data_IF_396173816766
#
_entry.id   IF_396173816766
#
_cell.length_a   1.000
_cell.length_b   1.000
_cell.length_c   1.000
_cell.angle_alpha   90.00
_cell.angle_beta   90.00
_cell.angle_gamma   90.00
#
_symmetry.space_group_name_H-M   'P 1'
#
loop_
_entity.id
_entity.type
_entity.pdbx_description
1 polymer ?
#
# COMPACT_ATOMS: atom_id res chain seq x y z
N UNK A 1 20.06 16.87 28.61
CA UNK A 1 20.45 17.64 27.53
C UNK A 1 22.22 17.41 27.07
N UNK A 2 22.01 16.27 26.37
CA UNK A 2 23.72 16.19 26.16
C UNK A 2 23.32 15.83 24.18
N UNK A 3 24.25 17.40 23.76
CA UNK A 3 24.07 17.31 22.10
C UNK A 3 23.88 16.29 21.33
N UNK A 4 23.18 15.58 20.42
CA UNK A 4 24.07 14.95 19.25
C UNK A 4 24.65 15.87 18.37
N UNK A 5 26.20 15.19 18.25
CA UNK A 5 26.82 15.96 17.39
C UNK A 5 26.39 15.52 15.88
N UNK A 6 25.61 16.12 15.05
CA UNK A 6 25.27 16.32 13.77
C UNK A 6 26.45 15.62 13.31
N UNK A 7 26.25 14.44 12.30
CA UNK A 7 27.01 14.04 11.22
C UNK A 7 27.45 15.04 10.33
N UNK A 8 28.66 16.08 9.67
CA UNK A 8 28.78 16.47 9.19
C UNK A 8 28.18 16.27 7.67
N UNK A 9 27.35 16.54 6.95
CA UNK A 9 26.69 16.17 5.62
C UNK A 9 27.79 16.05 4.74
N UNK A 10 28.79 16.74 4.55
CA UNK A 10 30.09 16.78 3.57
C UNK A 10 30.91 15.78 3.74
N UNK A 11 31.00 14.64 4.75
CA UNK A 11 32.02 13.51 4.53
C UNK A 11 31.25 12.68 4.16
N UNK A 12 31.12 12.24 3.08
CA UNK A 12 31.37 10.79 2.65
C UNK A 12 31.37 9.59 3.35
N UNK A 13 30.49 8.69 3.88
CA UNK A 13 30.89 7.79 4.79
C UNK A 13 30.91 6.46 3.85
N UNK A 14 29.84 5.89 2.61
CA UNK A 14 29.79 4.90 2.37
C UNK A 14 28.29 5.25 1.00
N UNK A 15 28.21 3.88 0.12
CA UNK A 15 27.21 4.00 -0.71
C UNK A 15 26.33 3.20 0.19
N UNK A 16 25.34 3.40 0.07
CA UNK A 16 24.00 2.56 0.63
C UNK A 16 22.34 2.42 -0.33
N UNK A 17 22.18 1.10 -0.49
CA UNK A 17 21.14 0.92 -1.09
C UNK A 17 19.90 0.05 -0.32
N UNK A 18 18.70 0.38 -0.87
CA UNK A 18 17.40 -0.45 0.09
C UNK A 18 16.67 -1.22 -0.67
N UNK A 19 16.10 -2.60 -0.47
CA UNK A 19 15.30 -3.14 -1.07
C UNK A 19 13.95 -3.19 -0.25
N UNK A 20 12.74 -2.54 -0.91
CA UNK A 20 11.83 -2.33 -0.10
C UNK A 20 10.48 -3.68 -0.70
N UNK A 21 10.08 -4.66 0.39
CA UNK A 21 9.63 -5.42 0.06
C UNK A 21 7.68 -5.48 1.13
N UNK A 22 7.06 -5.69 0.23
CA UNK A 22 5.53 -5.74 1.15
C UNK A 22 4.62 -4.57 0.63
N UNK A 23 3.77 -3.23 1.13
CA UNK A 23 3.47 -2.49 0.97
C UNK A 23 3.36 -1.31 0.87
N UNK A 24 2.49 -0.43 0.62
CA UNK A 24 2.83 1.24 0.33
C UNK A 24 2.80 1.64 1.79
N UNK A 25 2.53 1.10 2.81
CA UNK A 25 3.31 1.53 3.90
C UNK A 25 4.72 1.43 4.54
N UNK A 26 5.14 0.10 3.95
CA UNK A 26 6.29 0.06 3.94
C UNK A 26 8.05 0.66 3.29
N UNK A 27 6.99 1.04 1.97
CA UNK A 27 7.64 2.06 0.53
C UNK A 27 7.39 3.50 1.69
N UNK A 28 6.65 4.11 2.16
CA UNK A 28 7.03 5.40 2.53
C UNK A 28 7.92 4.80 4.16
N UNK A 29 8.21 4.07 4.70
CA UNK A 29 9.54 3.47 5.92
C UNK A 29 10.55 3.39 5.00
N UNK A 30 10.55 3.12 3.91
CA UNK A 30 12.04 2.54 3.19
C UNK A 30 12.24 4.07 2.89
N UNK A 31 11.22 5.18 2.18
CA UNK A 31 11.85 6.29 1.69
C UNK A 31 12.71 7.39 2.86
N UNK A 32 11.37 7.35 4.10
CA UNK A 32 12.01 7.25 5.29
C UNK A 32 13.66 7.19 5.68
N UNK A 33 13.91 5.89 5.31
CA UNK A 33 15.14 5.17 5.96
C UNK A 33 16.25 5.78 4.97
N UNK A 34 15.94 5.69 3.37
CA UNK A 34 16.87 6.78 2.45
C UNK A 34 16.82 8.08 2.71
N UNK A 35 15.77 8.84 3.07
CA UNK A 35 16.63 10.01 3.66
C UNK A 35 17.64 10.12 4.80
N UNK A 36 17.21 8.89 5.75
CA UNK A 36 17.66 9.47 6.92
C UNK A 36 19.49 8.63 6.50
N UNK A 37 20.09 7.45 5.72
CA UNK A 37 20.91 7.28 5.24
C UNK A 37 21.41 8.31 4.53
N UNK A 38 20.76 9.30 3.46
CA UNK A 38 21.89 10.36 2.53
C UNK A 38 21.83 12.06 3.82
N UNK A 39 21.08 12.21 4.55
CA UNK A 39 21.21 13.24 5.61
C UNK A 39 22.79 13.03 6.56
N UNK A 40 23.06 11.49 6.89
CA UNK A 40 24.07 11.10 7.30
C UNK A 40 25.34 11.04 6.37
N UNK A 41 25.37 10.70 5.33
CA UNK A 41 26.63 11.03 4.27
C UNK A 41 26.94 10.00 3.21
N UNK A 42 25.03 8.86 3.47
CA UNK A 42 26.00 7.95 2.59
C UNK A 42 25.22 8.35 0.79
N UNK A 43 25.80 8.00 -0.03
CA UNK A 43 25.26 8.26 -1.24
C UNK A 43 24.52 6.92 -1.74
N UNK A 44 23.05 7.45 -2.06
CA UNK A 44 22.46 6.05 -2.69
C UNK A 44 22.44 5.66 -3.61
N UNK A 45 22.80 4.25 -3.87
CA UNK A 45 22.60 4.01 -5.08
C UNK A 45 21.57 2.57 -5.54
N UNK A 46 20.70 2.50 -6.83
CA UNK A 46 19.96 1.64 -7.09
C UNK A 46 20.95 0.17 -7.21
N UNK A 47 21.95 0.11 -7.78
CA UNK A 47 22.62 -1.26 -8.26
C UNK A 47 23.25 -1.72 -6.83
N UNK A 48 23.04 -3.23 -6.44
CA UNK A 48 23.41 -3.87 -5.16
C UNK A 48 24.52 -3.72 -4.70
N UNK A 49 25.01 -4.20 -6.15
CA UNK A 49 26.87 -4.68 -6.07
C UNK A 49 27.71 -3.40 -5.94
N UNK A 50 26.84 -1.84 -6.32
CA UNK A 50 27.93 -1.13 -5.90
C UNK A 50 27.76 -0.58 -4.23
N UNK A 51 26.94 -1.21 -3.56
CA UNK A 51 26.89 -0.61 -1.70
C UNK A 51 27.66 -1.04 -0.99
N UNK A 52 28.15 -0.42 -0.20
CA UNK A 52 28.51 -0.62 1.11
C UNK A 52 28.04 -1.18 2.30
N UNK A 53 26.74 -0.85 2.28
CA UNK A 53 25.50 -1.14 3.10
C UNK A 53 24.07 -1.65 2.24
N UNK A 54 23.20 -2.49 2.56
CA UNK A 54 21.97 -2.92 1.69
C UNK A 54 21.61 -2.88 3.20
N UNK A 55 19.89 -2.52 3.19
CA UNK A 55 19.06 -2.35 3.87
C UNK A 55 17.83 -2.99 3.44
N UNK A 56 17.70 -4.60 4.15
CA UNK A 56 16.06 -5.10 2.84
C UNK A 56 14.98 -4.78 4.20
N UNK A 57 14.16 -4.01 4.08
CA UNK A 57 13.10 -3.36 4.47
C UNK A 57 11.57 -4.76 4.16
N UNK A 58 11.56 -5.74 5.48
CA UNK A 58 10.78 -6.83 5.18
C UNK A 58 8.96 -7.05 5.55
N UNK A 59 8.55 -7.33 4.74
CA UNK A 59 7.07 -7.87 5.08
C UNK A 59 6.94 -9.00 6.34
N UNK A 60 5.75 -8.78 7.15
CA UNK A 60 5.79 -9.86 8.12
C UNK A 60 4.34 -10.27 8.22
N UNK A 61 3.66 -9.78 7.06
CA UNK A 61 2.34 -9.87 7.40
C UNK A 61 1.33 -11.05 6.83
N UNK A 62 2.23 -11.95 5.81
CA UNK A 62 1.79 -13.51 5.64
C UNK A 62 2.91 -14.05 5.50
N UNK A 63 2.69 -15.48 5.82
CA UNK A 63 3.53 -16.57 5.94
C UNK A 63 4.72 -16.31 3.84
N UNK A 64 4.05 -16.42 3.38
CA UNK A 64 4.29 -16.11 1.86
C UNK A 64 5.47 -14.86 1.57
N UNK A 65 5.18 -13.75 1.87
CA UNK A 65 5.65 -12.46 2.15
C UNK A 65 7.00 -12.99 2.91
N UNK A 66 6.80 -13.50 4.40
CA UNK A 66 7.75 -13.67 5.09
C UNK A 66 9.05 -14.47 4.09
N UNK A 67 9.01 -15.20 3.35
CA UNK A 67 9.63 -16.38 2.28
C UNK A 67 10.01 -15.55 1.68
N UNK A 68 9.38 -14.53 0.76
CA UNK A 68 9.88 -13.51 0.14
C UNK A 68 11.58 -12.65 0.82
N UNK A 69 10.68 -12.18 1.98
CA UNK A 69 11.89 -11.60 2.27
C UNK A 69 12.86 -12.25 3.10
N UNK A 70 13.15 -13.52 3.07
CA UNK A 70 13.98 -14.51 3.68
C UNK A 70 15.03 -14.28 2.40
N UNK A 71 14.27 -15.05 0.90
CA UNK A 71 15.03 -15.08 0.20
C UNK A 71 15.87 -14.04 -0.51
N UNK A 72 15.18 -12.61 -0.52
CA UNK A 72 15.45 -11.65 -0.85
C UNK A 72 16.46 -10.62 0.51
N UNK A 73 16.62 -11.49 1.89
CA UNK A 73 17.99 -11.44 2.17
C UNK A 73 18.79 -12.17 1.97
N UNK A 74 18.48 -13.73 1.52
CA UNK A 74 20.19 -14.06 0.93
C UNK A 74 20.46 -13.75 -0.24
N UNK A 75 20.20 -13.69 -0.71
CA UNK A 75 20.76 -12.76 -2.45
C UNK A 75 21.29 -11.63 -1.76
N UNK A 76 20.63 -10.85 -1.05
CA UNK A 76 21.71 -9.20 -0.67
C UNK A 76 22.96 -10.26 0.25
N UNK A 77 22.74 -11.42 1.14
CA UNK A 77 23.65 -11.21 1.76
C UNK A 77 24.76 -12.13 0.52
N UNK A 78 24.73 -12.54 -0.57
CA UNK A 78 25.32 -12.85 -1.55
C UNK A 78 26.65 -11.62 -2.35
N UNK A 79 26.30 -10.86 -1.82
CA UNK A 79 26.84 -9.36 -2.19
C UNK A 79 28.11 -9.33 -1.06
N UNK A 80 28.04 -10.46 -0.12
CA UNK A 80 29.16 -9.72 1.13
C UNK A 80 30.57 -10.63 0.68
N UNK A 81 30.19 -11.34 0.04
CA UNK A 81 30.87 -12.48 -0.89
C UNK A 81 31.80 -12.22 -1.95
N UNK A 82 31.11 -11.81 -2.88
CA UNK A 82 31.26 -11.71 -4.14
C UNK A 82 30.97 -9.94 -4.76
N UNK A 83 30.91 -9.07 -3.58
CA UNK A 83 30.95 -7.69 -3.84
C UNK A 83 31.18 -6.73 -3.20
N UNK A 84 31.00 -5.76 -2.54
CA UNK A 84 31.61 -4.44 -1.66
C UNK A 84 30.80 -4.47 -0.88
N UNK A 85 30.06 -5.13 -0.44
CA UNK A 85 29.11 -4.92 0.79
C UNK A 85 29.44 -5.30 2.05
N UNK A 86 29.61 -4.11 2.79
CA UNK A 86 30.26 -4.38 4.51
C UNK A 86 28.92 -4.62 5.34
N UNK A 87 28.10 -4.51 5.16
CA UNK A 87 26.98 -4.46 6.31
C UNK A 87 25.98 -4.42 5.90
N UNK A 88 24.86 -5.49 6.10
CA UNK A 88 23.34 -6.08 5.77
C UNK A 88 22.84 -5.85 6.99
N UNK A 89 21.67 -5.07 6.64
CA UNK A 89 20.44 -4.48 7.79
C UNK A 89 19.70 -5.11 7.19
N UNK A 90 18.37 -5.84 8.07
CA UNK A 90 16.86 -5.99 7.64
C UNK A 90 16.46 -5.23 8.85
N UNK A 91 15.11 -4.61 8.10
CA UNK A 91 14.13 -3.28 8.74
C UNK A 91 12.73 -4.19 8.67
N UNK A 92 12.20 -4.02 9.40
CA UNK A 92 10.97 -3.45 8.54
C UNK A 92 9.30 -4.39 9.92
N UNK A 93 8.42 -5.01 9.15
CA UNK A 93 7.16 -5.95 9.94
C UNK A 93 7.90 -7.34 10.30
N UNK A 94 8.55 -7.89 9.73
CA UNK A 94 9.22 -9.47 9.75
C UNK A 94 10.16 -9.25 11.42
N UNK A 95 10.80 -8.02 11.38
CA UNK A 95 11.73 -7.87 12.65
C UNK A 95 10.69 -7.97 13.83
N UNK A 96 9.86 -6.78 13.64
CA UNK A 96 8.59 -6.78 14.45
C UNK A 96 8.08 -8.15 15.24
N UNK A 97 7.45 -9.35 14.41
CA UNK A 97 7.11 -10.41 14.28
C UNK A 97 7.62 -11.66 15.11
N UNK A 98 9.32 -11.89 14.54
CA UNK A 98 9.91 -12.83 14.95
C UNK A 98 11.01 -12.24 15.94
N UNK A 99 11.23 -11.29 16.39
CA UNK A 99 11.81 -10.54 17.27
C UNK A 99 12.96 -11.24 17.77
N UNK A 100 12.82 -11.76 18.94
CA UNK A 100 14.16 -12.85 19.52
C UNK A 100 14.90 -14.26 18.90
N UNK A 101 13.94 -14.49 17.72
CA UNK A 101 14.30 -15.78 17.12
C UNK A 101 14.88 -15.38 15.64
N UNK A 102 14.96 -13.96 14.97
CA UNK A 102 15.26 -13.67 13.80
C UNK A 102 16.55 -13.93 13.69
N UNK A 103 17.49 -13.27 14.42
CA UNK A 103 19.00 -12.87 14.76
C UNK A 103 19.37 -14.31 14.82
N UNK A 104 19.21 -15.64 15.65
CA UNK A 104 19.63 -16.79 15.61
C UNK A 104 18.90 -17.60 13.97
N UNK A 105 18.28 -16.95 13.08
CA UNK A 105 17.82 -17.73 12.14
C UNK A 105 18.74 -17.06 10.85
N UNK A 106 19.24 -16.33 11.17
CA UNK A 106 19.58 -15.42 10.20
C UNK A 106 21.70 -14.53 10.54
N UNK A 107 22.52 -15.03 10.83
CA UNK A 107 23.19 -15.08 10.97
C UNK A 107 24.14 -14.58 10.18
N UNK A 108 23.90 -14.50 9.09
CA UNK A 108 24.77 -13.60 7.87
C UNK A 108 24.10 -11.83 7.85
N UNK A 109 23.02 -11.50 8.59
CA UNK A 109 22.63 -10.49 9.11
C UNK A 109 23.13 -9.30 10.13
N UNK A 110 24.21 -8.30 9.85
CA UNK A 110 24.67 -7.30 10.50
C UNK A 110 23.98 -6.84 11.98
N UNK A 111 22.41 -6.29 11.32
CA UNK A 111 21.76 -5.92 12.60
C UNK A 111 20.22 -5.61 12.17
N UNK A 112 19.65 -5.73 13.13
CA UNK A 112 18.04 -5.92 12.53
C UNK A 112 17.33 -4.24 13.54
N UNK A 113 16.30 -3.54 12.66
CA UNK A 113 15.86 -2.84 12.72
C UNK A 113 13.88 -3.19 13.07
N UNK A 114 13.53 -2.51 14.30
CA UNK A 114 12.13 -3.20 14.10
C UNK A 114 11.43 -1.58 13.69
N UNK A 115 9.74 -1.54 14.02
CA UNK A 115 9.22 -0.52 13.04
C UNK A 115 9.40 1.21 13.89
N UNK A 116 9.80 1.29 14.90
CA UNK A 116 10.35 2.12 16.32
C UNK A 116 11.96 2.45 15.55
N UNK A 117 12.44 2.06 14.81
CA UNK A 117 13.84 2.26 14.86
C UNK A 117 14.82 3.14 13.03
N UNK A 118 13.31 3.01 12.45
CA UNK A 118 13.22 3.57 11.29
C UNK A 118 14.47 4.93 11.29
N UNK A 119 14.67 5.96 11.87
CA UNK A 119 15.16 6.80 11.97
C UNK A 119 16.62 6.59 12.64
N UNK A 120 17.00 5.61 13.15
CA UNK A 120 18.60 5.09 13.61
C UNK A 120 18.63 4.35 12.42
N UNK A 121 18.51 4.01 11.33
CA UNK A 121 19.08 3.20 10.30
C UNK A 121 20.57 3.92 9.98
N UNK A 122 20.48 5.67 10.11
CA UNK A 122 21.78 5.78 9.34
C UNK A 122 22.88 5.68 10.63
N UNK A 123 22.91 6.05 12.06
CA UNK A 123 23.47 5.50 13.04
C UNK A 123 24.20 4.09 13.06
N UNK A 124 23.41 3.16 13.04
CA UNK A 124 23.32 1.89 12.57
C UNK A 124 24.80 1.31 11.33
N UNK A 125 24.30 1.81 10.28
CA UNK A 125 24.88 2.07 9.11
C UNK A 125 26.26 2.71 9.22
N UNK A 126 26.36 3.98 9.75
CA UNK A 126 27.56 4.95 10.39
C UNK A 126 28.87 3.90 11.38
N UNK A 127 28.01 2.33 12.27
CA UNK A 127 28.61 2.03 13.08
C UNK A 127 28.48 2.63 14.17
N UNK A 128 28.21 3.91 14.59
CA UNK A 128 27.61 4.27 16.22
C UNK A 128 26.92 3.37 16.76
N UNK A 129 26.33 2.30 16.54
CA UNK A 129 25.45 1.40 17.27
C UNK A 129 25.92 0.30 16.83
N UNK A 130 26.19 -0.86 17.69
CA UNK A 130 27.03 -1.99 17.45
C UNK A 130 26.01 -3.59 17.84
N UNK A 131 25.11 -3.17 18.96
CA UNK A 131 24.19 -3.59 19.45
C UNK A 131 22.98 -2.90 19.38
N UNK A 132 21.89 -4.02 19.31
CA UNK A 132 20.44 -3.76 19.01
C UNK A 132 19.63 -3.66 20.47
N UNK A 133 19.73 -2.06 20.94
CA UNK A 133 19.31 -2.34 22.47
C UNK A 133 18.05 -1.80 21.96
N UNK A 134 17.04 -2.87 22.47
CA UNK A 134 15.69 -3.11 22.52
C UNK A 134 14.90 -2.54 23.60
N UNK A 135 14.24 -1.19 23.04
CA UNK A 135 13.04 -0.89 24.22
C UNK A 135 12.34 -2.04 23.95
N UNK A 136 11.84 -2.81 25.09
CA UNK A 136 10.63 -3.93 25.13
C UNK A 136 9.16 -3.35 25.38
N UNK A 137 8.40 -2.54 23.83
CA UNK A 137 7.51 -1.95 23.85
C UNK A 137 6.37 -1.91 23.20
N UNK A 138 5.40 -1.94 23.17
CA UNK A 138 4.79 -1.76 21.82
C UNK A 138 5.12 -0.85 20.79
N UNK A 139 4.88 -0.68 19.81
CA UNK A 139 5.21 0.24 18.89
C UNK A 139 4.71 1.37 18.90
N UNK A 140 5.27 2.14 18.87
CA UNK A 140 5.04 4.13 18.98
C UNK A 140 5.53 5.10 18.28
N UNK A 141 6.31 4.62 17.10
CA UNK A 141 6.76 5.43 16.00
C UNK A 141 5.87 6.09 15.20
N UNK A 142 5.44 7.08 15.00
CA UNK A 142 4.56 7.78 14.11
C UNK A 142 5.69 8.42 12.99
N UNK A 143 5.48 8.39 11.92
CA UNK A 143 6.50 9.55 11.00
C UNK A 143 5.78 10.70 10.91
N UNK A 144 6.50 12.21 10.45
CA UNK A 144 6.06 12.79 10.62
C UNK A 144 6.73 13.88 9.25
N UNK A 145 6.32 15.40 8.67
CA UNK A 145 6.86 15.88 7.73
C UNK A 145 8.06 16.45 7.83
N UNK A 146 8.68 16.72 9.45
CA UNK A 146 10.28 16.98 9.35
C UNK A 146 11.60 16.19 9.50
N UNK A 147 10.42 14.86 9.22
CA UNK A 147 11.80 13.62 9.01
C UNK A 147 12.23 13.68 7.28
N UNK A 148 13.83 13.30 7.54
CA UNK A 148 14.34 13.43 5.91
C UNK A 148 13.09 12.20 5.49
N UNK A 149 12.84 12.21 3.68
CA UNK A 149 12.32 11.21 3.17
C UNK A 149 12.81 11.79 1.53
N UNK A 150 13.62 10.51 1.18
CA UNK A 150 13.99 10.35 -0.48
C UNK A 150 12.89 9.47 -0.89
N UNK A 151 12.52 10.12 -2.16
CA UNK A 151 11.11 9.70 -2.99
C UNK A 151 12.08 8.74 -3.67
N UNK A 152 11.40 6.99 -3.30
CA UNK A 152 11.84 6.52 -4.78
C UNK A 152 10.53 5.93 -5.43
N UNK A 153 9.44 6.26 -5.59
CA UNK A 153 8.38 6.19 -6.55
C UNK A 153 8.61 7.34 -7.62
N UNK A 154 7.89 7.27 -8.62
CA UNK A 154 7.53 8.09 -10.12
C UNK A 154 7.14 9.29 -9.27
N UNK A 155 7.95 10.77 -10.01
CA UNK A 155 8.31 11.72 -9.37
C UNK A 155 6.87 12.03 -9.27
N UNK A 156 6.17 11.60 -10.38
CA UNK A 156 4.35 12.71 -10.33
C UNK A 156 3.88 12.07 -9.51
N UNK A 157 3.96 10.66 -8.28
CA UNK A 157 2.90 10.11 -7.40
C UNK A 157 3.50 9.60 -6.30
N UNK A 158 3.33 9.91 -5.25
CA UNK A 158 3.41 9.75 -3.48
C UNK A 158 2.21 8.96 -2.66
N UNK A 159 3.05 7.99 -1.57
CA UNK A 159 2.10 7.43 -1.15
C UNK A 159 2.42 8.40 -0.05
N UNK A 160 1.28 8.69 0.87
CA UNK A 160 1.38 9.80 2.50
C UNK A 160 0.69 8.80 3.56
N UNK A 161 1.37 8.68 3.80
CA UNK A 161 1.02 7.64 5.05
C UNK A 161 0.30 8.88 6.51
N UNK A 162 -1.27 8.87 6.39
CA UNK A 162 -1.61 9.56 7.42
C UNK A 162 -1.60 8.78 8.88
N UNK A 163 -1.85 7.48 9.45
CA UNK A 163 -1.76 7.27 9.95
C UNK A 163 -1.20 5.15 10.28
N UNK A 164 -0.40 5.16 11.47
CA UNK A 164 -0.09 3.73 12.04
C UNK A 164 -0.61 3.18 12.97
N UNK A 165 -0.81 1.54 12.22
CA UNK A 165 -1.22 0.98 14.05
C UNK A 165 -2.79 0.82 13.32
N UNK A 166 -3.32 -0.09 13.91
CA UNK A 166 -5.06 -0.67 14.20
C UNK A 166 -5.96 -1.19 15.05
N UNK A 167 -6.86 -0.61 15.09
CA UNK A 167 -7.19 -0.82 16.59
C UNK A 167 -8.55 -1.98 16.35
N UNK A 168 -8.88 -2.62 14.58
CA UNK A 168 -9.85 -3.23 14.44
C UNK A 168 -9.22 -5.17 15.08
N UNK A 169 -10.30 -5.34 15.36
CA UNK A 169 -10.49 -6.88 16.03
C UNK A 169 -10.25 -8.39 15.11
N UNK A 170 -9.91 -8.12 13.66
CA UNK A 170 -10.15 -9.29 12.66
C UNK A 170 -9.21 -10.52 13.39
N UNK A 171 -10.12 -11.23 13.24
CA UNK A 171 -9.29 -12.19 13.59
C UNK A 171 -8.44 -13.49 13.06
N UNK A 172 -8.12 -12.81 11.90
CA UNK A 172 -7.09 -13.39 10.93
C UNK A 172 -5.70 -11.94 10.70
N UNK A 173 -5.69 -11.21 11.25
CA UNK A 173 -4.91 -10.35 11.23
C UNK A 173 -4.05 -9.92 12.39
N UNK A 174 -2.74 -10.30 11.97
CA UNK A 174 -1.58 -9.65 13.07
C UNK A 174 -1.29 -8.25 13.11
N UNK A 175 -1.46 -7.27 12.21
CA UNK A 175 -1.37 -6.04 12.14
C UNK A 175 -1.12 -5.12 13.54
N UNK A 176 -2.22 -5.75 14.17
CA UNK A 176 -1.96 -4.97 15.91
C UNK A 176 -1.18 -5.08 16.85
N UNK A 177 -0.76 -6.63 16.67
CA UNK A 177 0.94 -7.12 17.32
C UNK A 177 2.04 -6.59 16.94
N UNK A 178 2.03 -6.01 14.98
CA UNK A 178 3.16 -6.06 14.46
C UNK A 178 3.41 -4.57 14.34
N UNK A 179 2.30 -3.85 14.22
CA UNK A 179 2.40 -2.14 14.15
C UNK A 179 1.51 -1.69 15.29
N UNK A 180 0.96 -2.06 16.04
CA UNK A 180 0.60 -1.27 17.37
C UNK A 180 -0.69 -0.38 17.20
N UNK A 181 -1.17 -0.45 18.36
CA UNK A 181 -2.34 0.59 18.08
C UNK A 181 -3.03 1.80 17.29
N UNK A 182 -3.57 2.26 16.74
CA UNK A 182 -4.06 3.24 15.54
C UNK A 182 -3.34 4.53 16.40
N UNK A 183 -2.41 5.38 15.60
CA UNK A 183 -1.86 6.78 16.02
C UNK A 183 -2.21 7.28 14.82
N UNK A 184 -2.91 8.53 14.69
CA UNK A 184 -2.99 9.44 13.61
C UNK A 184 -1.82 10.58 13.72
N UNK A 185 -1.56 10.96 12.30
CA UNK A 185 -0.57 12.32 12.42
C UNK A 185 -1.61 13.39 12.18
N UNK A 186 -1.33 14.54 12.75
CA UNK A 186 -2.15 15.84 12.65
C UNK A 186 -2.18 16.52 11.45
N UNK A 187 -3.11 16.69 11.00
CA UNK A 187 -3.87 16.98 9.70
C UNK A 187 -2.59 18.04 9.41
N UNK A 188 -1.82 19.34 10.09
CA UNK A 188 -1.17 20.27 9.50
C UNK A 188 0.41 19.52 9.13
N UNK A 189 0.62 18.33 9.64
CA UNK A 189 1.77 18.02 9.41
C UNK A 189 1.65 17.36 8.07
N UNK A 190 0.51 16.28 7.96
CA UNK A 190 0.01 15.89 6.37
C UNK A 190 -0.07 16.73 5.50
N UNK A 191 -0.41 17.74 5.87
CA UNK A 191 -1.04 19.48 4.69
C UNK A 191 0.36 19.84 3.99
N UNK A 192 1.47 19.88 5.29
CA UNK A 192 3.15 20.26 4.88
C UNK A 192 3.28 19.46 4.05
N UNK A 193 3.34 18.07 4.22
CA UNK A 193 3.94 17.06 3.58
C UNK A 193 3.92 17.43 2.13
N UNK A 194 2.41 17.23 1.82
CA UNK A 194 1.72 17.39 0.51
C UNK A 194 2.02 18.50 -0.21
N UNK A 195 1.90 19.57 0.44
CA UNK A 195 2.87 20.77 -0.43
C UNK A 195 4.40 20.68 -0.83
N UNK A 196 5.22 20.40 0.28
CA UNK A 196 6.30 19.62 -0.10
C UNK A 196 6.70 18.96 -1.25
N UNK A 197 6.00 17.86 -1.43
CA UNK A 197 5.99 16.93 -2.46
C UNK A 197 5.56 17.36 -3.70
N UNK A 198 3.76 18.67 -3.64
CA UNK A 198 3.60 19.31 -4.73
C UNK A 198 4.35 20.03 -5.30
N UNK A 199 5.62 20.39 -4.53
CA UNK A 199 6.04 21.25 -4.94
C UNK A 199 7.27 20.58 -6.00
N UNK A 200 8.00 19.43 -5.42
CA UNK A 200 9.05 18.35 -5.87
C UNK A 200 8.38 17.92 -7.36
N UNK A 201 7.44 18.47 -7.50
CA UNK A 201 6.32 17.95 -9.56
C UNK A 201 5.64 16.74 -9.07
N UNK A 202 4.83 16.39 -7.64
CA UNK A 202 4.00 15.10 -7.19
C UNK A 202 2.49 15.91 -7.80
N UNK A 203 2.05 15.17 -8.46
CA UNK A 203 0.31 15.41 -9.07
C UNK A 203 -0.36 14.65 -8.38
N UNK A 204 -0.57 13.81 -8.03
CA UNK A 204 -1.13 12.35 -7.04
C UNK A 204 -0.55 12.19 -6.17
N UNK A 205 -1.52 11.92 -4.89
CA UNK A 205 -0.92 11.40 -3.57
C UNK A 205 -2.20 10.60 -3.39
N UNK A 206 -1.47 9.46 -2.46
CA UNK A 206 -2.71 7.83 -2.63
C UNK A 206 -2.54 8.06 -0.97
N UNK A 207 -3.34 8.31 -0.17
CA UNK A 207 -3.76 7.89 1.62
C UNK A 207 -3.61 6.91 1.62
N UNK A 208 -2.85 6.36 2.59
CA UNK A 208 -2.68 5.42 2.98
C UNK A 208 -2.62 5.04 4.77
N UNK A 209 -2.59 4.05 5.36
CA UNK A 209 -2.99 3.52 7.27
C UNK A 209 -3.53 1.81 6.91
N UNK A 210 -3.51 1.65 8.40
CA UNK A 210 -3.75 -0.05 8.36
C UNK A 210 -5.74 0.31 8.20
N UNK A 211 -5.67 1.30 8.90
CA UNK A 211 -7.61 1.73 8.37
C UNK A 211 -7.26 3.21 8.30
N UNK A 212 -7.69 3.24 7.54
CA UNK A 212 -7.34 4.81 6.50
C UNK A 212 -8.80 5.97 6.61
N UNK A 213 -10.36 4.81 7.14
CA UNK A 213 -11.22 5.68 7.49
C UNK A 213 -11.14 6.20 9.36
N UNK A 214 -10.75 5.58 10.01
CA UNK A 214 -10.18 5.33 11.00
C UNK A 214 -9.35 6.68 11.55
N UNK A 215 -9.21 7.14 10.40
CA UNK A 215 -7.84 8.31 10.53
C UNK A 215 -8.72 9.78 11.68
N UNK A 216 -8.29 10.21 12.57
CA UNK A 216 -8.04 11.31 13.58
C UNK A 216 -9.40 10.86 14.79
N UNK A 217 -9.57 9.40 15.12
CA UNK A 217 -10.31 9.69 16.03
C UNK A 217 -9.67 9.64 17.28
N UNK A 218 -8.64 9.40 17.15
CA UNK A 218 -7.18 9.06 18.12
C UNK A 218 -6.67 10.67 18.62
N UNK A 219 -6.92 11.36 17.80
CA UNK A 219 -6.55 12.88 18.03
C UNK A 219 -7.43 13.44 19.18
N UNK A 220 -6.70 14.55 20.11
CA UNK A 220 -7.06 15.16 21.25
C UNK A 220 -8.96 15.98 20.22
N UNK A 221 -8.63 16.30 19.55
CA UNK A 221 -9.56 16.93 18.92
C UNK A 221 -10.14 15.93 17.67
N UNK A 222 -11.08 15.19 17.49
CA UNK A 222 -10.96 14.38 15.89
C UNK A 222 -11.19 14.90 15.40
N UNK A 223 -10.93 14.71 14.21
CA UNK A 223 -10.93 15.04 12.87
C UNK A 223 -11.04 14.22 11.87
N UNK A 224 -12.40 13.66 11.42
CA UNK A 224 -12.84 12.65 10.71
C UNK A 224 -12.24 13.13 9.23
N UNK A 225 -11.88 12.16 8.38
CA UNK A 225 -11.05 11.48 7.16
C UNK A 225 -11.84 12.71 6.49
N UNK A 226 -13.06 13.02 6.35
CA UNK A 226 -13.53 13.76 5.15
C UNK A 226 -13.19 15.29 5.04
N UNK A 227 -12.95 15.40 6.78
CA UNK A 227 -12.27 17.02 6.97
C UNK A 227 -11.03 17.05 6.40
N UNK A 228 -10.25 16.32 6.64
CA UNK A 228 -7.99 16.28 5.92
C UNK A 228 -8.83 16.32 4.18
N UNK A 229 -9.93 15.79 3.84
CA UNK A 229 -9.59 15.74 2.31
C UNK A 229 -10.45 17.12 2.14
N UNK A 230 -11.28 17.72 2.72
CA UNK A 230 -11.89 19.16 2.34
C UNK A 230 -10.34 20.35 1.93
N UNK A 231 -9.29 20.15 3.40
CA UNK A 231 -8.00 20.85 3.34
C UNK A 231 -7.29 20.56 2.47
N UNK A 232 -7.24 18.99 1.88
CA UNK A 232 -6.04 18.84 1.15
C UNK A 232 -6.51 19.33 -0.38
N UNK A 233 -7.67 19.10 -0.22
CA UNK A 233 -8.73 19.70 -1.85
C UNK A 233 -7.81 21.18 -1.88
N UNK A 234 -7.64 22.10 -1.11
CA UNK A 234 -7.04 23.17 -1.27
C UNK A 234 -5.53 23.37 -1.42
N UNK A 235 -4.49 22.65 -1.64
CA UNK A 235 -3.20 22.34 -1.81
C UNK A 235 -3.39 22.69 -3.69
N UNK A 236 -2.74 23.95 -3.83
CA UNK A 236 -2.24 23.88 -5.37
C UNK A 236 -1.64 22.97 -5.80
N UNK A 237 -1.77 22.48 -7.11
CA UNK A 237 -0.96 21.97 -8.05
C UNK A 237 -1.27 20.35 -7.76
N UNK A 238 -1.79 20.55 -6.80
CA UNK A 238 -2.41 19.08 -6.80
C UNK A 238 -3.51 18.45 -7.48
N UNK A 239 -3.12 17.37 -8.26
CA UNK A 239 -4.34 17.08 -8.79
C UNK A 239 -5.60 15.98 -8.36
N UNK A 240 -4.77 14.82 -8.03
CA UNK A 240 -5.40 13.37 -7.18
C UNK A 240 -5.13 13.14 -6.00
N UNK A 241 -6.07 13.12 -5.00
CA UNK A 241 -6.22 12.38 -4.08
C UNK A 241 -6.73 10.88 -3.96
N UNK A 242 -6.13 10.13 -3.54
CA UNK A 242 -6.65 8.84 -3.66
C UNK A 242 -6.66 7.87 -2.47
N UNK A 243 -7.69 7.28 -2.09
CA UNK A 243 -7.71 6.66 -0.90
C UNK A 243 -8.01 5.22 -0.74
N UNK A 244 -6.84 4.37 -0.23
CA UNK A 244 -6.72 3.00 -0.29
C UNK A 244 -6.75 2.51 1.29
N UNK A 245 -7.29 1.64 1.53
CA UNK A 245 -7.31 0.56 2.67
C UNK A 245 -8.92 1.23 3.44
N UNK A 246 -9.58 1.30 2.89
CA UNK A 246 -11.27 1.98 3.91
C UNK A 246 -11.63 0.65 4.25
N UNK A 247 -11.76 1.11 5.52
CA UNK A 247 -13.11 -0.13 6.43
C UNK A 247 -14.24 0.07 6.61
N UNK A 248 -15.33 -0.84 6.52
CA UNK A 248 -16.47 -0.95 6.26
C UNK A 248 -17.09 0.20 7.12
N UNK A 249 -16.80 0.17 8.38
CA UNK A 249 -17.41 0.82 9.25
C UNK A 249 -17.44 2.58 9.15
N UNK A 250 -16.04 2.86 8.93
CA UNK A 250 -15.97 3.80 8.68
C UNK A 250 -16.27 5.02 7.28
N UNK A 251 -16.96 3.75 6.69
CA UNK A 251 -17.81 4.65 4.89
C UNK A 251 -18.62 5.19 5.33
N UNK A 252 -18.56 6.49 5.83
CA UNK A 252 -19.67 7.08 6.48
C UNK A 252 -20.49 8.07 5.01
N UNK A 253 -21.40 8.46 5.48
CA UNK A 253 -22.13 9.06 4.72
C UNK A 253 -21.20 10.60 3.89
N UNK A 254 -20.35 11.95 5.17
CA UNK A 254 -19.50 12.55 4.60
C UNK A 254 -18.59 11.74 4.44
N UNK A 255 -18.02 11.05 4.49
CA UNK A 255 -17.31 10.67 3.29
C UNK A 255 -17.54 10.47 1.73
N UNK A 256 -18.71 9.50 1.62
CA UNK A 256 -18.94 9.42 0.12
C UNK A 256 -19.26 10.81 -0.32
N UNK A 257 -20.05 11.92 0.63
CA UNK A 257 -20.39 13.11 -0.22
C UNK A 257 -18.27 13.63 -0.28
N UNK A 258 -17.94 13.96 0.40
CA UNK A 258 -16.30 14.63 0.03
C UNK A 258 -15.98 13.38 -1.18
N UNK A 259 -16.19 12.28 -1.20
CA UNK A 259 -15.63 12.11 -2.44
C UNK A 259 -15.97 11.99 -3.52
N UNK A 260 -17.33 12.21 -3.91
CA UNK A 260 -18.29 12.18 -4.81
C UNK A 260 -18.34 13.70 -5.33
N UNK A 261 -18.13 14.81 -4.18
CA UNK A 261 -18.06 16.32 -4.88
C UNK A 261 -16.71 17.22 -4.87
N UNK A 262 -15.63 16.61 -3.90
CA UNK A 262 -14.58 17.39 -4.19
C UNK A 262 -13.96 16.68 -5.79
N UNK A 263 -13.64 17.68 -6.56
CA UNK A 263 -12.58 17.70 -7.43
C UNK A 263 -11.33 16.94 -7.80
N UNK A 264 -10.85 16.92 -7.06
CA UNK A 264 -8.71 16.28 -6.51
C UNK A 264 -9.23 15.07 -6.54
N UNK A 265 -10.16 14.81 -5.32
CA UNK A 265 -10.93 13.42 -4.89
C UNK A 265 -11.40 12.36 -5.99
N UNK A 266 -10.27 11.32 -6.16
CA UNK A 266 -10.78 10.09 -7.39
C UNK A 266 -12.02 9.46 -6.93
N UNK A 267 -12.34 9.52 -7.55
CA UNK A 267 -14.01 8.76 -7.60
C UNK A 267 -13.66 6.75 -7.63
N UNK A 268 -12.91 6.78 -6.52
CA UNK A 268 -12.46 5.55 -6.00
C UNK A 268 -12.28 5.14 -4.74
N UNK A 269 -12.58 4.06 -4.07
CA UNK A 269 -12.69 3.24 -2.69
C UNK A 269 -12.29 1.82 -2.67
N UNK A 270 -10.81 1.63 -2.37
CA UNK A 270 -10.45 0.27 -1.59
C UNK A 270 -10.94 -0.02 -0.64
N UNK A 271 -11.83 -0.61 -0.88
CA UNK A 271 -12.74 -1.47 0.50
C UNK A 271 -12.49 -3.03 0.62
N UNK A 272 -11.49 -3.53 1.47
CA UNK A 272 -11.79 -4.88 1.71
C UNK A 272 -12.62 -5.27 2.65
N UNK A 273 -13.74 -5.83 1.93
CA UNK A 273 -15.06 -6.85 2.62
C UNK A 273 -14.90 -7.80 2.83
N UNK A 274 -14.10 -8.61 2.44
CA UNK A 274 -13.23 -9.92 3.09
C UNK A 274 -14.01 -11.49 2.52
N UNK A 275 -15.69 -10.93 3.37
CA UNK A 275 -16.47 -12.31 2.25
C UNK A 275 -17.75 -11.41 2.20
N UNK A 276 -18.64 -12.47 1.89
CA UNK A 276 -20.22 -11.70 1.49
C UNK A 276 -21.20 -12.58 2.79
N UNK A 277 -20.91 -13.70 3.24
CA UNK A 277 -21.53 -14.68 4.08
C UNK A 277 -21.41 -14.12 5.45
N UNK A 278 -22.66 -13.69 5.89
CA UNK A 278 -22.64 -13.58 7.53
C UNK A 278 -22.06 -14.21 8.34
N UNK A 279 -21.74 -15.60 8.20
CA UNK A 279 -21.26 -16.68 9.51
C UNK A 279 -19.77 -16.67 9.21
N UNK A 280 -18.92 -16.26 8.42
CA UNK A 280 -17.71 -16.40 7.70
C UNK A 280 -17.47 -15.00 8.00
N UNK A 281 -18.14 -13.78 7.79
CA UNK A 281 -17.67 -12.64 8.55
C UNK A 281 -18.33 -12.39 10.25
N UNK A 282 -18.94 -12.60 10.71
CA UNK A 282 -18.77 -13.12 11.93
C UNK A 282 -17.79 -14.12 13.01
N UNK A 283 -17.36 -14.93 12.28
CA UNK A 283 -15.83 -15.48 12.54
C UNK A 283 -14.91 -14.95 11.89
N UNK A 284 -14.93 -13.98 11.15
CA UNK A 284 -14.01 -12.68 11.26
C UNK A 284 -13.50 -12.00 11.99
N UNK A 285 -15.05 -11.50 12.61
CA UNK A 285 -14.95 -10.36 13.33
C UNK A 285 -15.22 -9.26 12.76
N UNK A 286 -15.32 -9.07 11.49
CA UNK A 286 -16.03 -8.35 10.49
C UNK A 286 -17.36 -7.75 11.07
N UNK A 287 -17.83 -6.49 9.93
CA UNK A 287 -19.13 -5.48 11.02
C UNK A 287 -20.03 -5.93 9.79
N UNK A 288 -21.27 -6.13 10.64
CA UNK A 288 -22.49 -7.25 10.27
C UNK A 288 -23.63 -5.46 9.96
N UNK A 289 -24.65 -5.76 9.79
CA UNK A 289 -25.65 -5.57 9.84
C UNK A 289 -25.96 -4.12 8.80
N UNK A 290 -25.90 -3.09 9.32
CA UNK A 290 -25.63 -1.84 8.04
C UNK A 290 -24.38 -1.60 7.42
N UNK A 291 -23.31 -2.35 7.93
CA UNK A 291 -22.38 -2.80 7.48
C UNK A 291 -21.69 -3.78 6.70
N UNK A 292 -22.63 -4.13 6.48
CA UNK A 292 -22.85 -5.98 6.03
C UNK A 292 -22.47 -5.39 4.68
N UNK A 293 -22.31 -6.26 3.94
CA UNK A 293 -21.24 -5.98 2.53
C UNK A 293 -22.06 -5.67 1.29
N UNK A 294 -23.36 -6.15 1.34
CA UNK A 294 -24.40 -6.11 0.30
C UNK A 294 -24.65 -4.69 0.33
N UNK A 295 -25.46 -4.50 1.80
CA UNK A 295 -25.84 -3.06 2.41
C UNK A 295 -25.13 -1.51 2.41
N UNK A 296 -23.96 -2.13 2.11
CA UNK A 296 -22.87 -1.31 2.56
C UNK A 296 -22.39 -0.88 0.66
N UNK A 297 -22.51 -1.89 -0.25
CA UNK A 297 -22.11 -1.95 -1.57
C UNK A 297 -23.52 -0.64 -2.05
N UNK A 298 -24.77 -1.29 -1.74
CA UNK A 298 -25.81 -0.66 -1.91
C UNK A 298 -26.08 0.82 -1.26
N UNK A 299 -25.61 1.37 -0.18
CA UNK A 299 -25.14 2.64 0.15
C UNK A 299 -24.66 3.56 -0.60
N UNK A 300 -23.42 2.89 -0.80
CA UNK A 300 -22.19 3.52 -2.18
C UNK A 300 -22.82 3.35 -3.23
N UNK A 301 -23.32 3.07 -3.82
CA UNK A 301 -24.02 3.28 -5.22
C UNK A 301 -25.24 4.07 -5.14
N UNK A 302 -25.71 4.20 -3.90
CA UNK A 302 -26.84 4.89 -3.65
C UNK A 302 -26.61 6.86 -3.36
N UNK A 303 -25.38 6.93 -2.64
CA UNK A 303 -24.78 8.11 -2.55
C UNK A 303 -23.49 8.73 -3.18
N UNK A 304 -22.92 7.68 -3.83
CA UNK A 304 -21.98 7.94 -4.61
C UNK A 304 -21.81 6.97 -5.98
N UNK A 305 -22.88 7.12 -7.21
CA UNK A 305 -23.16 6.08 -7.68
C UNK A 305 -21.71 5.98 -8.80
N UNK A 306 -20.91 6.80 -8.85
CA UNK A 306 -19.90 7.09 -9.93
C UNK A 306 -18.41 6.21 -9.43
N UNK A 307 -18.64 6.03 -7.98
CA UNK A 307 -17.83 5.74 -7.43
C UNK A 307 -17.06 4.06 -8.06
N UNK A 308 -15.95 3.60 -8.59
CA UNK A 308 -15.19 2.76 -8.69
C UNK A 308 -14.87 1.96 -6.95
N UNK A 309 -15.60 0.99 -6.91
CA UNK A 309 -15.16 0.22 -5.45
C UNK A 309 -14.33 -1.16 -6.04
N UNK A 310 -13.24 -1.39 -5.61
CA UNK A 310 -12.07 -1.87 -5.64
C UNK A 310 -12.29 -2.41 -3.83
N UNK A 311 -12.58 -3.99 -4.13
CA UNK A 311 -12.31 -4.61 -3.18
C UNK A 311 -11.26 -6.50 -2.97
N UNK A 312 -11.34 -6.45 -1.51
CA UNK A 312 -10.65 -8.11 -1.18
C UNK A 312 -11.53 -9.24 -0.77
N UNK A 313 -11.21 -10.47 -1.19
CA UNK A 313 -12.13 -11.24 -0.06
C UNK A 313 -11.23 -12.43 0.33
N UNK A 314 -11.15 -12.98 0.97
CA UNK A 314 -10.10 -14.26 1.45
C UNK A 314 -11.72 -15.52 1.73
N UNK A 315 -10.75 -16.35 0.78
CA UNK A 315 -11.63 -17.79 0.54
C UNK A 315 -10.89 -18.81 1.34
N UNK A 316 -11.86 -20.24 1.79
CA UNK A 316 -10.87 -20.86 2.54
C UNK A 316 -10.60 -20.53 3.90
N UNK A 317 -11.37 -19.75 4.58
CA UNK A 317 -11.28 -19.63 6.04
C UNK A 317 -11.79 -20.49 6.56
N UNK A 318 -11.61 -20.60 7.93
CA UNK A 318 -12.03 -21.89 8.63
C UNK A 318 -13.39 -21.90 9.18
N UNK A 319 -14.46 -22.82 8.50
CA UNK A 319 -15.44 -22.86 8.89
C UNK A 319 -16.39 -22.71 7.45
N UNK A 320 -15.87 -21.87 6.64
CA UNK A 320 -16.59 -21.45 5.01
C UNK A 320 -17.12 -23.01 4.53
N UNK A 321 -18.40 -23.11 4.22
CA UNK A 321 -19.11 -23.87 2.95
C UNK A 321 -19.01 -23.55 1.95
N UNK A 322 -19.43 -24.60 0.80
CA UNK A 322 -19.97 -24.38 -0.47
C UNK A 322 -20.96 -23.32 -1.04
N UNK A 323 -21.79 -23.65 -0.12
CA UNK A 323 -22.84 -22.22 0.06
C UNK A 323 -22.39 -21.11 0.43
N UNK A 324 -21.32 -20.94 0.91
CA UNK A 324 -20.72 -19.45 1.19
C UNK A 324 -19.94 -18.81 0.39
N UNK A 325 -19.31 -19.96 -0.30
CA UNK A 325 -18.77 -19.35 -1.54
C UNK A 325 -20.02 -19.46 -2.75
N UNK A 326 -20.43 -20.02 -2.90
CA UNK A 326 -21.70 -20.21 -4.04
C UNK A 326 -22.09 -18.46 -4.00
N UNK A 327 -22.36 -18.33 -2.55
CA UNK A 327 -22.86 -16.76 -2.07
C UNK A 327 -21.76 -15.16 -2.40
N UNK A 328 -21.21 -15.78 -2.54
CA UNK A 328 -19.85 -15.01 -2.83
C UNK A 328 -19.54 -14.99 -4.12
N UNK A 329 -19.91 -15.88 -4.76
CA UNK A 329 -19.83 -16.08 -6.38
C UNK A 329 -20.76 -15.32 -6.90
N UNK A 330 -22.28 -15.35 -6.37
CA UNK A 330 -23.23 -14.51 -6.50
C UNK A 330 -22.93 -13.01 -6.48
N UNK A 331 -22.58 -12.63 -5.60
CA UNK A 331 -22.28 -11.06 -4.76
C UNK A 331 -21.09 -10.72 -5.98
N UNK A 332 -19.95 -11.61 -6.45
CA UNK A 332 -18.93 -10.83 -7.59
C UNK A 332 -20.02 -10.41 -8.87
N UNK A 333 -20.77 -11.44 -9.05
CA UNK A 333 -21.69 -11.52 -10.23
C UNK A 333 -22.94 -10.60 -10.25
N UNK A 334 -23.18 -9.98 -9.13
CA UNK A 334 -23.99 -8.57 -9.36
C UNK A 334 -23.34 -7.64 -10.34
N UNK A 335 -21.84 -7.01 -10.15
CA UNK A 335 -21.41 -6.35 -11.16
C UNK A 335 -21.14 -4.87 -10.55
N UNK A 336 -20.72 -5.43 -8.87
CA UNK A 336 -20.66 -3.51 -8.17
C UNK A 336 -19.46 -3.59 -7.99
N UNK A 337 -18.19 -4.35 -8.35
CA UNK A 337 -16.95 -3.90 -8.32
C UNK A 337 -15.79 -3.62 -10.06
N UNK A 338 -15.39 -2.71 -9.37
CA UNK A 338 -14.57 -2.13 -10.92
C UNK A 338 -13.01 -3.63 -10.69
N UNK A 339 -13.12 -3.78 -9.49
CA UNK A 339 -11.67 -4.82 -9.40
C UNK A 339 -11.77 -5.69 -8.06
N UNK A 340 -11.56 -7.06 -7.97
CA UNK A 340 -11.59 -7.83 -7.19
C UNK A 340 -10.27 -8.46 -6.93
N UNK A 341 -9.52 -8.28 -5.32
CA UNK A 341 -8.32 -9.21 -5.49
C UNK A 341 -9.12 -10.51 -4.59
N UNK A 342 -8.49 -11.86 -4.81
CA UNK A 342 -9.10 -12.71 -4.06
C UNK A 342 -8.40 -13.51 -3.30
N UNK A 343 -7.70 -13.65 -2.17
CA UNK A 343 -6.73 -14.59 -1.73
C UNK A 343 -7.65 -15.80 -0.98
N UNK A 344 -6.31 -16.80 -0.53
CA UNK A 344 -6.48 -17.67 -0.24
C UNK A 344 -6.16 -17.36 1.80
N UNK A 345 -6.86 -17.91 2.54
CA UNK A 345 -7.02 -17.86 3.98
C UNK A 345 -5.58 -18.39 4.38
N UNK A 346 -4.38 -17.92 4.88
CA UNK A 346 -3.60 -18.14 5.51
C UNK A 346 -3.53 -18.41 7.12
N UNK A 347 -3.01 -19.40 7.49
CA UNK A 347 -3.26 -19.62 9.22
C UNK A 347 -1.87 -19.14 9.49
N UNK A 348 -1.92 -17.83 10.08
CA UNK A 348 -1.43 -16.92 10.55
C UNK A 348 -0.94 -17.10 12.03
N UNK A 349 -0.32 -17.53 12.72
CA UNK A 349 0.86 -18.05 13.66
C UNK A 349 -0.10 -16.86 14.75
N UNK A 350 -0.32 -16.79 15.80
CA UNK A 350 -0.31 -15.65 16.90
C UNK A 350 -2.17 -15.17 16.42
N UNK A 351 -2.56 -15.44 14.97
CA UNK A 351 -4.39 -14.62 15.45
C UNK A 351 -4.74 -15.75 15.69
N UNK A 352 -6.52 -15.12 16.23
CA UNK A 352 -7.15 -15.82 17.02
C UNK A 352 -7.68 -16.94 15.92
N UNK A 353 -7.96 -16.65 14.54
CA UNK A 353 -8.09 -17.64 13.26
C UNK A 353 -7.51 -18.92 13.20
N UNK A 354 -5.95 -18.87 13.84
CA UNK A 354 -5.24 -19.70 13.52
C UNK A 354 -5.54 -21.27 14.19
N UNK A 355 -6.51 -20.68 15.16
CA UNK A 355 -6.94 -22.05 16.60
C UNK A 355 -8.57 -22.46 16.44
N UNK A 356 -8.75 -21.83 15.12
CA UNK A 356 -10.05 -21.95 15.03
C UNK A 356 -10.28 -23.82 14.46
N UNK A 357 -11.61 -24.44 14.50
CA UNK A 357 -11.63 -25.61 13.85
C UNK A 357 -12.36 -25.46 12.13
N UNK A 358 -12.19 -26.32 11.91
CA UNK A 358 -12.60 -26.30 10.25
C UNK A 358 -11.67 -26.05 9.20
N UNK A 359 -10.30 -25.98 9.39
CA UNK A 359 -9.09 -25.67 8.51
C UNK A 359 -9.35 -26.36 7.20
N UNK A 360 -9.49 -25.42 6.32
CA UNK A 360 -9.46 -25.76 4.59
C UNK A 360 -8.17 -26.25 4.44
N UNK A 361 -7.95 -27.38 3.54
CA UNK A 361 -6.78 -27.85 3.13
C UNK A 361 -6.56 -26.55 2.01
N UNK A 362 -5.37 -26.61 1.23
CA UNK A 362 -4.52 -25.89 0.35
C UNK A 362 -5.70 -26.18 -1.32
N UNK A 363 -5.68 -27.25 -1.36
CA UNK A 363 -6.01 -27.57 -2.60
C UNK A 363 -7.22 -27.16 -3.31
N UNK A 364 -8.09 -27.37 -2.03
CA UNK A 364 -9.52 -26.72 -1.77
C UNK A 364 -10.02 -25.36 -1.91
N UNK A 365 -8.95 -24.54 -0.98
CA UNK A 365 -8.51 -23.09 -1.07
C UNK A 365 -8.57 -22.00 -2.87
N UNK A 366 -7.22 -23.28 -3.21
CA UNK A 366 -6.93 -22.60 -4.50
C UNK A 366 -7.75 -22.92 -5.40
N UNK A 367 -8.90 -24.20 -5.34
CA UNK A 367 -10.17 -24.31 -6.17
C UNK A 367 -10.93 -23.34 -6.17
N UNK A 368 -11.87 -22.98 -4.99
CA UNK A 368 -12.53 -21.76 -4.69
C UNK A 368 -12.03 -20.55 -4.97
N UNK A 369 -10.33 -20.20 -4.89
CA UNK A 369 -10.14 -18.81 -5.48
C UNK A 369 -9.72 -18.96 -7.21
N UNK A 370 -9.59 -19.84 -7.77
CA UNK A 370 -9.61 -20.24 -9.16
C UNK A 370 -11.32 -19.89 -9.68
N UNK A 371 -12.53 -20.63 -9.40
CA UNK A 371 -13.32 -20.31 -9.34
C UNK A 371 -13.93 -18.76 -9.20
N UNK A 372 -13.50 -17.99 -8.36
CA UNK A 372 -14.41 -16.80 -8.11
C UNK A 372 -13.22 -15.84 -8.65
N UNK A 373 -11.98 -15.74 -9.49
CA UNK A 373 -11.12 -15.32 -10.18
C UNK A 373 -11.69 -15.60 -11.84
N UNK A 374 -12.29 -15.93 -12.53
CA UNK A 374 -12.98 -16.95 -12.82
C UNK A 374 -14.23 -15.55 -13.56
N UNK A 375 -15.07 -15.64 -12.15
CA UNK A 375 -16.09 -15.28 -11.89
C UNK A 375 -16.17 -13.33 -12.23
N UNK A 376 -15.00 -13.31 -11.47
CA UNK A 376 -14.52 -11.89 -11.65
C UNK A 376 -14.15 -10.91 -12.69
N UNK A 377 -13.24 -11.94 -13.30
CA UNK A 377 -12.46 -11.37 -15.05
C UNK A 377 -13.74 -11.56 -16.09
N UNK A 378 -14.75 -12.17 -16.17
CA UNK A 378 -16.05 -11.75 -16.77
C UNK A 378 -16.56 -10.75 -16.73
N UNK A 379 -16.82 -9.90 -15.26
CA UNK A 379 -17.38 -8.84 -14.69
C UNK A 379 -16.60 -8.12 -14.82
N UNK A 380 -15.28 -7.94 -14.88
CA UNK A 380 -14.02 -7.08 -15.13
C UNK A 380 -14.34 -6.78 -17.03
N UNK A 381 -14.31 -7.46 -17.65
CA UNK A 381 -14.10 -7.34 -18.76
C UNK A 381 -15.76 -6.76 -19.18
N UNK A 382 -16.37 -6.54 -18.86
CA UNK A 382 -17.99 -6.10 -19.45
C UNK A 382 -17.77 -5.03 -19.05
N UNK A 383 -17.62 -4.08 -17.41
CA UNK A 383 -17.36 -3.18 -16.96
C UNK A 383 -16.05 -1.89 -17.75
N UNK A 384 -15.27 -2.67 -17.75
CA UNK A 384 -14.08 -2.06 -18.75
C UNK A 384 -14.66 -1.61 -20.26
N UNK A 385 -15.51 -2.53 -20.96
CA UNK A 385 -15.85 -2.45 -22.09
C UNK A 385 -17.42 -1.61 -22.29
N UNK A 386 -17.35 -0.84 -21.33
CA UNK A 386 -18.13 0.02 -20.75
C UNK A 386 -17.73 1.48 -21.35
N UNK A 387 -16.34 1.38 -21.14
CA UNK A 387 -15.34 3.23 -21.55
C UNK A 387 -15.27 3.25 -22.82
N UNK A 388 -15.23 1.73 -23.51
CA UNK A 388 -14.71 2.04 -25.46
C UNK A 388 -15.61 3.09 -26.21
N UNK A 389 -15.11 4.01 -26.69
CA UNK A 389 -15.56 5.15 -27.44
C UNK A 389 -15.59 6.22 -26.34
N UNK A 390 -15.26 6.09 -25.42
CA UNK A 390 -15.20 7.33 -24.13
C UNK A 390 -13.58 8.24 -24.18
N UNK A 391 -14.20 9.26 -24.07
CA UNK A 391 -12.55 10.33 -23.28
C UNK A 391 -12.41 10.58 -21.95
N UNK A 392 -11.58 9.68 -21.76
CA UNK A 392 -11.46 10.02 -19.96
C UNK A 392 -9.49 10.57 -20.13
N UNK A 393 -9.88 11.61 -18.93
CA UNK A 393 -8.32 11.60 -17.96
C UNK A 393 -7.57 10.56 -17.91
N UNK A 394 -6.38 11.11 -18.15
CA UNK A 394 -5.54 9.89 -17.56
C UNK A 394 -4.21 10.61 -17.21
N UNK A 395 -3.01 9.96 -16.34
CA UNK A 395 -1.73 10.39 -15.86
C UNK A 395 -0.84 9.52 -16.50
N UNK A 396 -0.37 10.12 -17.39
CA UNK A 396 0.81 9.67 -18.16
C UNK A 396 2.19 9.23 -17.73
N UNK A 397 2.62 7.56 -16.94
CA UNK A 397 3.16 7.66 -15.95
C UNK A 397 4.65 6.80 -17.12
N UNK A 398 4.83 6.49 -18.15
CA UNK A 398 5.93 5.86 -18.41
C UNK A 398 5.42 5.26 -20.24
N UNK A 399 6.80 4.41 -20.16
CA UNK A 399 6.95 3.32 -20.54
C UNK A 399 5.47 2.18 -20.70
N UNK A 400 5.34 1.18 -21.23
CA UNK A 400 4.51 0.66 -20.93
C UNK A 400 5.98 -1.06 -20.27
N UNK A 401 5.66 -1.50 -19.28
CA UNK A 401 6.51 -2.78 -18.85
C UNK A 401 6.86 -3.67 -19.77
N UNK A 402 6.16 -4.35 -20.76
CA UNK A 402 6.67 -5.29 -21.79
C UNK A 402 7.07 -4.99 -23.18
N UNK A 403 7.31 -3.48 -23.33
CA UNK A 403 7.72 -2.50 -24.77
C UNK A 403 8.22 -1.21 -24.22
N UNK A 404 8.90 -0.56 -24.74
CA UNK A 404 9.35 1.19 -24.77
C UNK A 404 8.98 1.47 -26.32
N UNK A 405 7.52 0.94 -27.10
CA UNK A 405 6.80 1.43 -28.49
C UNK A 405 5.49 1.92 -27.57
N UNK A 406 5.25 1.37 -26.63
CA UNK A 406 3.74 2.33 -26.30
C UNK A 406 3.83 2.59 -24.67
N UNK A 407 3.34 4.07 -24.60
CA UNK A 407 3.33 4.26 -23.14
C UNK A 407 1.95 3.83 -22.62
N UNK A 408 1.84 3.68 -21.79
CA UNK A 408 0.67 3.68 -19.69
C UNK A 408 0.58 4.45 -19.01
N UNK A 409 -0.40 4.73 -18.44
CA UNK A 409 -0.86 5.51 -17.66
C UNK A 409 -1.95 5.04 -17.24
N UNK A 410 -2.86 5.75 -15.79
CA UNK A 410 -4.20 5.47 -14.92
C UNK A 410 -4.52 6.77 -15.08
N UNK A 411 -6.75 5.87 -15.30
CA UNK A 411 -7.22 7.11 -14.79
C UNK A 411 -7.37 6.89 -13.53
N UNK A 412 -8.32 7.75 -12.84
CA UNK A 412 -9.28 8.36 -11.46
C UNK A 412 -9.48 6.89 -10.74
N UNK A 413 -10.02 6.22 -11.73
CA UNK A 413 -10.29 4.50 -10.97
C UNK A 413 -9.51 3.54 -11.27
N UNK A 414 -8.28 3.80 -11.20
CA UNK A 414 -7.18 2.85 -11.08
C UNK A 414 -5.91 3.44 -10.31
N UNK A 415 -5.85 2.34 -9.18
CA UNK A 415 -5.02 2.80 -8.09
C UNK A 415 -3.48 1.60 -8.74
N UNK A 416 -2.45 2.83 -8.19
CA UNK A 416 -1.29 1.90 -9.11
C UNK A 416 -0.75 0.85 -7.98
N UNK A 417 0.17 0.24 -8.99
CA UNK A 417 0.41 -1.34 -8.50
C UNK A 417 -0.69 -2.30 -8.16
N UNK A 418 -2.04 -2.06 -8.18
CA UNK A 418 -3.06 -3.41 -7.83
C UNK A 418 -4.04 -3.78 -8.99
N UNK A 419 -4.22 -2.45 -9.87
CA UNK A 419 -5.35 -2.41 -10.97
C UNK A 419 -5.01 -2.56 -11.96
N UNK A 420 -5.19 -2.45 -13.12
CA UNK A 420 -5.26 -2.61 -14.69
C UNK A 420 -4.46 -0.98 -14.90
N UNK A 421 -4.12 -0.71 -16.40
CA UNK A 421 -3.70 0.67 -16.94
C UNK A 421 -4.52 0.83 -18.20
N UNK A 422 -3.92 2.23 -18.53
CA UNK A 422 -4.35 2.44 -20.10
C UNK A 422 -3.43 2.51 -20.57
N UNK A 423 -3.11 1.86 -21.79
CA UNK A 423 -2.22 1.50 -22.61
C UNK A 423 -2.24 2.60 -23.84
N UNK A 424 -1.38 3.85 -24.14
CA UNK A 424 -1.71 4.46 -25.13
C UNK A 424 -0.92 3.77 -26.29
N UNK A 425 -1.36 3.30 -27.65
CA UNK A 425 -1.21 2.90 -28.60
C UNK A 425 -1.21 4.13 -29.56
N UNK A 426 -1.52 5.18 -29.56
CA UNK A 426 -1.35 6.66 -30.65
C UNK A 426 -1.59 7.81 -30.14
N UNK A 427 -0.63 8.57 -30.69
CA UNK A 427 -0.94 10.15 -30.08
C UNK A 427 -1.35 10.99 -31.02
N UNK A 428 -1.90 11.74 -31.03
CA UNK A 428 -2.75 12.81 -31.97
C UNK A 428 -1.17 13.65 -32.35
N UNK A 429 -0.88 13.98 -33.51
CA UNK A 429 0.03 15.24 -34.30
C UNK A 429 -0.37 16.52 -33.41
N UNK A 430 0.93 16.23 -33.30
CA UNK A 430 1.12 17.65 -32.49
C UNK A 430 1.69 18.10 -30.87
N UNK A 431 1.11 16.80 -30.49
CA UNK A 431 1.52 16.49 -29.02
C UNK A 431 2.59 15.42 -28.57
N UNK A 432 3.54 16.42 -27.75
CA UNK A 432 5.17 15.58 -27.34
C UNK A 432 4.51 15.17 -26.17
N UNK A 433 3.99 14.00 -25.74
CA UNK A 433 3.77 13.23 -24.36
C UNK A 433 5.02 13.42 -22.87
N UNK A 434 5.07 14.17 -22.61
CA UNK A 434 5.76 14.21 -20.88
C UNK A 434 5.03 13.90 -19.64
N UNK A 435 6.16 12.77 -19.07
CA UNK A 435 5.51 12.11 -18.19
C UNK A 435 5.25 12.73 -16.46
N UNK A 436 4.14 12.25 -16.28
CA UNK A 436 3.37 13.01 -14.71
C UNK A 436 2.30 14.01 -15.66
N UNK A 437 2.00 14.21 -16.61
CA UNK A 437 1.34 14.90 -16.90
C UNK A 437 -0.21 14.52 -17.40
N UNK A 438 -1.32 15.46 -17.23
CA UNK A 438 -2.61 14.39 -17.52
C UNK A 438 -2.97 14.83 -19.18
N UNK A 439 -3.22 13.62 -19.81
CA UNK A 439 -3.87 13.85 -20.92
C UNK A 439 -5.30 13.54 -20.90
N UNK A 440 -5.90 13.89 -22.42
CA UNK A 440 -7.55 12.83 -22.78
C UNK A 440 -7.31 11.99 -23.75
N UNK A 441 -7.52 10.95 -22.72
CA UNK A 441 -7.15 9.57 -23.96
C UNK A 441 -8.83 9.28 -24.42
N UNK A 442 -8.90 8.86 -26.10
CA UNK A 442 -10.11 7.98 -26.20
C UNK A 442 -9.60 6.56 -26.06
N UNK A 443 -10.80 5.62 -25.23
CA UNK A 443 -10.35 4.28 -25.19
C UNK A 443 -10.87 3.77 -26.76
N UNK A 444 -10.02 3.12 -27.05
CA UNK A 444 -10.91 1.84 -28.18
C UNK A 444 -10.80 0.63 -28.29
N UNK A 445 -10.51 -0.29 -27.01
CA UNK A 445 -10.48 -1.56 -27.03
C UNK A 445 -9.96 -1.79 -25.36
N UNK A 446 -10.47 -3.32 -25.15
CA UNK A 446 -10.10 -3.50 -23.30
C UNK A 446 -8.99 -4.66 -24.29
N UNK A 447 -8.02 -4.65 -22.90
CA UNK A 447 -7.17 -5.82 -23.38
C UNK A 447 -6.76 -6.51 -21.97
N UNK A 448 -7.58 -7.67 -21.68
CA UNK A 448 -7.66 -8.37 -20.36
C UNK A 448 -8.13 -6.79 -19.01
N UNK A 449 -7.23 -6.52 -18.10
CA UNK A 449 -7.70 -5.93 -17.54
C UNK A 449 -7.20 -4.44 -17.62
N UNK A 450 -6.77 -4.08 -19.06
CA UNK A 450 -6.36 -3.00 -19.22
C UNK A 450 -7.43 -2.16 -20.20
N UNK A 451 -6.72 -0.63 -20.43
CA UNK A 451 -7.50 0.05 -21.43
C UNK A 451 -7.03 -0.02 -22.29
N UNK A 452 -7.09 -0.15 -23.81
CA UNK A 452 -6.60 0.51 -24.77
C UNK A 452 -6.55 2.03 -25.31
N UNK A 453 -5.98 2.84 -25.49
CA UNK A 453 -6.80 4.29 -26.55
C UNK A 453 -5.50 5.55 -26.90
N UNK A 454 -5.75 6.20 -27.65
CA UNK A 454 -4.93 7.24 -27.96
C UNK A 454 -5.44 8.81 -27.19
N UNK A 455 -4.13 8.98 -27.44
CA UNK A 455 -4.14 10.76 -26.49
C UNK A 455 -4.83 11.42 -27.85
N UNK A 456 -5.89 12.27 -27.04
CA UNK A 456 -6.53 13.20 -28.33
C UNK A 456 -6.23 14.71 -27.88
N UNK A 457 -6.34 15.18 -27.14
CA UNK A 457 -5.14 16.35 -26.28
C UNK A 457 -5.19 16.19 -24.96
#
# INVERSE_FOLDING_TARGET
MEGGQGVDPSKFIGRAALITLGCAKNQVDSEVMLGVLESTGFEIVQALEEADVIVVNTCGFLESAVKESIDAIFEASEFKKNGRLRKLFVAGCMVERYRDQISALLPEVDGFLGIDDVLKVGEFAGGAIEEFAREVGRPYFLYDDTMPRRMSTQSHTAYVKISEGCNRPCTFCIIPRIRGKMRSRQPESIIREVENLVASGVREINLVGQDLTAYGEDLLQPVPLANLLHQLQEVEGLEWIRLLYAYPLGVTSELLAAIRDLSKVCKYLDIPLQHSAEGVLKAMHRPLGKCAPRRLVEKIRTEAPEVSIRTTFIVGFPGETEEDVADLEAFIKEGHFSSVGIFTYSPEQGTPSFELPGQIDEEEKEARRGRLMEAQAEVITENLTSFVGKTIPLLLEGNHEDTDLLLQGRASFQAPEVDGVVIVNDIVEGIEPELGRFYRVKISEVAGYDLVGSIVS
#
